data_IF_663558428039
#
_entry.id   IF_663558428039
#
_cell.length_a   1.000
_cell.length_b   1.000
_cell.length_c   1.000
_cell.angle_alpha   90.00
_cell.angle_beta   90.00
_cell.angle_gamma   90.00
#
_symmetry.space_group_name_H-M   'P 1'
#
loop_
_entity.id
_entity.type
_entity.pdbx_description
1 polymer ?
#
# COMPACT_ATOMS: atom_id res chain seq x y z
N UNK A 1 -44.22 -7.21 33.42
CA UNK A 1 -43.62 -7.22 32.22
C UNK A 1 -42.28 -6.14 32.05
N UNK A 2 -40.67 -6.77 32.42
CA UNK A 2 -39.83 -5.38 32.13
C UNK A 2 -39.04 -5.76 30.79
N UNK A 3 -39.28 -4.86 30.39
CA UNK A 3 -38.82 -4.84 28.76
C UNK A 3 -37.26 -4.18 28.91
N UNK A 4 -36.43 -4.70 28.66
CA UNK A 4 -34.99 -4.64 28.50
C UNK A 4 -35.09 -4.23 27.18
N UNK A 5 -34.48 -2.79 27.09
CA UNK A 5 -33.96 -2.13 25.83
C UNK A 5 -32.86 -2.57 25.98
N UNK A 6 -32.34 -3.41 25.07
CA UNK A 6 -30.69 -3.80 24.60
C UNK A 6 -30.34 -2.69 23.97
N UNK A 7 -29.63 -1.21 24.39
CA UNK A 7 -28.68 -0.52 23.35
C UNK A 7 -27.48 -0.68 23.11
N UNK A 8 -27.53 -1.25 21.42
CA UNK A 8 -26.40 -1.83 21.18
C UNK A 8 -25.78 -0.56 20.74
N UNK A 9 -24.59 0.10 22.12
CA UNK A 9 -23.40 0.94 21.84
C UNK A 9 -23.10 0.02 20.31
N UNK A 10 -22.42 1.42 19.35
CA UNK A 10 -22.01 1.11 18.09
C UNK A 10 -20.51 2.10 19.01
N UNK A 11 -19.56 0.43 18.89
CA UNK A 11 -18.34 0.82 19.43
C UNK A 11 -17.61 1.61 17.89
N UNK A 12 -17.50 2.64 17.44
CA UNK A 12 -16.81 3.30 16.74
C UNK A 12 -15.11 2.80 16.92
N UNK A 13 -15.05 2.01 15.64
CA UNK A 13 -13.56 1.64 16.41
C UNK A 13 -12.86 2.78 15.14
N UNK A 14 -12.70 3.91 16.07
CA UNK A 14 -11.78 4.73 15.24
C UNK A 14 -10.56 4.14 14.92
N UNK A 15 -10.14 4.13 13.29
CA UNK A 15 -9.15 3.55 13.29
C UNK A 15 -7.74 4.54 13.62
N UNK A 16 -6.73 3.55 13.50
CA UNK A 16 -5.87 4.73 14.06
C UNK A 16 -5.39 6.37 14.05
N UNK A 17 -5.14 6.89 14.87
CA UNK A 17 -5.16 8.51 14.92
C UNK A 17 -4.07 9.21 13.81
N UNK A 18 -3.69 8.09 13.59
CA UNK A 18 -2.57 8.42 12.29
C UNK A 18 -3.10 7.72 10.91
N UNK A 19 -2.30 8.39 9.59
CA UNK A 19 -2.50 7.69 8.06
C UNK A 19 -3.40 8.35 7.41
N UNK A 20 -4.04 7.81 6.16
CA UNK A 20 -4.86 8.27 5.50
C UNK A 20 -6.45 8.54 6.18
N UNK A 21 -7.68 9.37 6.12
CA UNK A 21 -8.63 9.30 6.87
C UNK A 21 -9.67 8.48 5.85
N UNK A 22 -10.72 8.43 6.06
CA UNK A 22 -11.80 7.63 5.12
C UNK A 22 -12.19 8.48 4.20
N UNK A 23 -11.84 10.37 3.98
CA UNK A 23 -12.97 10.91 3.65
C UNK A 23 -11.79 11.04 2.22
N UNK A 24 -10.26 11.17 2.38
CA UNK A 24 -9.20 11.02 1.21
C UNK A 24 -9.32 10.17 0.67
N UNK A 25 -9.77 8.85 0.60
CA UNK A 25 -9.91 7.44 0.18
C UNK A 25 -11.16 7.87 -0.94
N UNK A 26 -12.73 8.37 -0.37
CA UNK A 26 -13.68 8.81 -0.78
C UNK A 26 -13.21 9.96 -2.14
N UNK A 27 -12.74 10.94 -2.02
CA UNK A 27 -12.01 11.90 -2.31
C UNK A 27 -11.30 11.40 -3.47
N UNK A 28 -10.61 10.26 -3.50
CA UNK A 28 -9.41 10.01 -4.22
C UNK A 28 -10.07 8.79 -5.37
N UNK A 29 -11.09 8.30 -5.01
CA UNK A 29 -11.63 7.19 -5.80
C UNK A 29 -12.76 8.19 -6.37
N UNK A 30 -13.68 9.58 -6.05
CA UNK A 30 -14.41 10.18 -7.21
C UNK A 30 -13.98 11.49 -7.57
N UNK A 31 -12.62 11.49 -7.34
CA UNK A 31 -12.07 12.36 -8.17
C UNK A 31 -12.96 13.03 -9.97
N UNK A 32 -12.52 13.66 -9.72
CA UNK A 32 -12.99 14.76 -11.05
C UNK A 32 -11.84 14.49 -12.61
N UNK A 33 -10.89 14.54 -12.22
CA UNK A 33 -10.02 14.21 -12.96
C UNK A 33 -8.65 13.27 -12.59
N UNK A 34 -7.88 12.99 -13.50
CA UNK A 34 -6.56 12.60 -13.20
C UNK A 34 -5.66 13.45 -12.55
N UNK A 35 -5.50 15.02 -12.57
CA UNK A 35 -5.15 15.54 -11.64
C UNK A 35 -5.51 15.96 -10.05
N UNK A 36 -6.63 15.69 -9.93
CA UNK A 36 -7.31 15.57 -8.87
C UNK A 36 -7.22 14.82 -7.66
N UNK A 37 -6.95 13.45 -8.64
CA UNK A 37 -6.75 12.17 -8.36
C UNK A 37 -5.31 11.68 -7.73
N UNK A 38 -4.20 12.50 -8.76
CA UNK A 38 -3.00 12.56 -8.26
C UNK A 38 -2.79 13.68 -6.91
N UNK A 39 -3.15 14.37 -6.93
CA UNK A 39 -3.46 15.29 -5.71
C UNK A 39 -3.83 14.97 -4.67
N UNK A 40 -4.79 14.27 -4.78
CA UNK A 40 -5.24 13.25 -3.01
C UNK A 40 -4.06 12.35 -3.26
N UNK A 41 -3.83 11.62 -3.79
CA UNK A 41 -3.31 10.60 -3.61
C UNK A 41 -1.81 10.71 -3.15
N UNK A 42 -1.14 12.16 -3.50
CA UNK A 42 -0.29 12.86 -3.04
C UNK A 42 -0.19 12.73 -1.59
N UNK A 43 -1.42 13.64 -0.74
CA UNK A 43 -1.72 13.98 0.16
C UNK A 43 -2.14 12.33 1.22
N UNK A 44 -2.47 11.09 0.61
CA UNK A 44 -2.71 10.17 1.15
C UNK A 44 -1.27 9.46 1.34
N UNK A 45 -0.65 9.58 0.31
CA UNK A 45 0.92 9.22 0.51
C UNK A 45 1.57 10.07 1.49
N UNK A 46 1.49 10.91 1.80
CA UNK A 46 2.04 11.69 2.63
C UNK A 46 1.79 11.40 4.47
N UNK A 47 0.39 11.24 4.16
CA UNK A 47 0.30 10.64 5.78
C UNK A 47 -0.22 9.64 5.94
N UNK A 48 0.23 8.29 4.79
CA UNK A 48 1.10 7.55 5.35
C UNK A 48 2.36 7.37 5.35
N UNK A 49 3.30 8.57 5.17
CA UNK A 49 4.34 8.68 5.99
C UNK A 49 4.54 9.18 7.55
N UNK A 50 3.28 8.84 8.16
CA UNK A 50 3.33 9.75 9.90
C UNK A 50 2.88 8.40 10.19
N UNK A 51 4.02 7.98 10.80
CA UNK A 51 3.63 6.65 11.90
C UNK A 51 2.73 6.92 13.14
N UNK A 52 2.45 8.40 13.77
CA UNK A 52 2.44 8.33 14.73
C UNK A 52 3.65 8.39 16.26
N UNK A 53 4.06 7.89 15.92
CA UNK A 53 5.86 8.38 16.67
C UNK A 53 6.66 8.87 15.43
N UNK A 54 7.29 9.76 16.36
CA UNK A 54 8.66 10.73 16.12
C UNK A 54 9.50 9.99 16.25
N UNK A 55 9.90 8.74 16.72
CA UNK A 55 11.43 8.30 16.59
C UNK A 55 11.00 7.54 15.30
N UNK A 56 10.34 6.60 14.92
CA UNK A 56 9.77 5.95 14.22
C UNK A 56 9.87 6.79 12.40
N UNK A 57 9.55 8.19 12.40
CA UNK A 57 9.50 8.92 11.19
C UNK A 57 10.60 9.40 10.89
N UNK A 58 11.55 9.72 12.50
CA UNK A 58 13.23 10.09 11.94
C UNK A 58 13.64 8.74 11.32
N UNK A 59 13.64 7.74 11.69
CA UNK A 59 14.51 6.40 10.91
C UNK A 59 13.46 6.33 9.76
N UNK A 60 12.64 6.49 9.01
CA UNK A 60 11.72 6.15 8.16
C UNK A 60 12.26 7.25 6.73
N UNK A 61 12.40 8.96 7.40
CA UNK A 61 12.93 9.34 6.44
C UNK A 61 14.67 9.17 6.39
N UNK A 62 15.37 8.39 6.68
CA UNK A 62 16.43 8.03 6.43
C UNK A 62 16.61 6.92 5.69
N UNK A 63 15.76 5.96 6.07
CA UNK A 63 15.24 4.77 5.23
C UNK A 63 14.73 5.42 3.96
N UNK A 64 13.82 5.99 3.73
CA UNK A 64 13.36 6.57 2.23
C UNK A 64 14.79 7.71 1.68
N UNK A 65 15.95 8.35 2.47
CA UNK A 65 16.80 8.75 1.42
C UNK A 65 17.77 7.69 1.52
N UNK A 66 18.08 6.60 2.22
CA UNK A 66 18.97 5.55 1.77
C UNK A 66 18.57 4.35 0.58
N UNK A 67 17.44 4.58 0.28
CA UNK A 67 16.88 3.60 -0.43
C UNK A 67 16.85 4.45 -1.92
N UNK A 68 16.64 5.99 -1.92
CA UNK A 68 16.54 7.02 -3.19
C UNK A 68 17.97 6.97 -3.39
N UNK A 69 19.02 7.13 -2.66
CA UNK A 69 20.30 6.95 -3.08
C UNK A 69 20.75 5.52 -3.55
N UNK A 70 20.21 4.34 -3.63
CA UNK A 70 20.45 3.31 -4.01
C UNK A 70 21.05 2.20 -2.93
N UNK A 71 21.63 2.71 -1.82
CA UNK A 71 22.17 2.17 -0.28
C UNK A 71 20.85 1.03 -0.07
N UNK A 72 20.42 -0.03 -0.78
CA UNK A 72 19.27 -0.87 -0.92
C UNK A 72 19.94 -1.58 0.81
N UNK A 73 21.15 -1.97 1.29
CA UNK A 73 21.52 -2.74 2.41
C UNK A 73 20.90 -1.74 3.53
N UNK A 74 21.43 -0.06 3.41
CA UNK A 74 21.54 0.50 4.74
C UNK A 74 19.91 0.64 4.82
N UNK A 75 19.05 0.77 3.62
CA UNK A 75 17.29 1.12 3.73
C UNK A 75 17.04 0.06 4.22
N UNK A 76 17.28 -0.96 4.14
CA UNK A 76 16.64 -2.31 4.56
C UNK A 76 17.02 -1.99 6.32
N UNK A 77 17.94 -2.25 6.74
CA UNK A 77 18.57 -2.03 8.36
C UNK A 77 17.35 -1.10 8.47
N UNK A 78 17.34 0.30 7.76
CA UNK A 78 16.68 0.89 8.56
C UNK A 78 14.99 0.99 8.92
N UNK A 79 14.42 0.66 7.64
CA UNK A 79 13.52 -0.30 7.68
C UNK A 79 12.88 -1.73 8.82
N UNK A 80 14.04 -2.11 8.92
CA UNK A 80 13.66 -3.37 10.25
C UNK A 80 13.84 -2.04 11.66
N UNK A 81 14.68 -0.97 11.52
CA UNK A 81 14.25 -0.31 12.83
C UNK A 81 13.39 -0.07 12.99
N UNK A 82 12.53 0.81 11.86
CA UNK A 82 10.95 1.41 11.83
C UNK A 82 10.15 -0.01 12.33
N UNK A 83 10.28 -1.14 12.04
CA UNK A 83 9.13 -1.64 12.37
C UNK A 83 9.38 -2.35 13.43
N UNK A 84 10.70 -2.34 14.01
CA UNK A 84 10.87 -2.40 15.32
C UNK A 84 10.30 -1.54 16.58
N UNK A 85 10.19 -0.07 16.03
CA UNK A 85 9.61 0.42 16.48
C UNK A 85 8.04 0.66 16.66
N UNK A 86 7.44 0.39 15.58
CA UNK A 86 6.38 0.87 15.15
C UNK A 86 5.97 -0.47 14.34
N UNK A 87 5.65 -1.93 15.14
CA UNK A 87 5.36 -2.91 14.23
C UNK A 87 3.83 -3.05 13.66
N UNK A 88 3.29 -2.31 13.86
CA UNK A 88 1.93 -1.60 12.92
C UNK A 88 1.69 -0.73 11.50
N UNK A 89 3.00 -0.43 11.61
CA UNK A 89 3.13 0.95 10.41
C UNK A 89 3.52 0.38 8.96
N UNK A 90 2.24 -0.02 8.19
CA UNK A 90 2.10 -0.83 7.07
C UNK A 90 2.85 0.13 6.00
N UNK A 91 3.21 1.55 5.43
CA UNK A 91 3.78 1.79 4.76
C UNK A 91 5.61 1.18 5.01
N UNK A 92 5.75 1.34 6.07
CA UNK A 92 7.24 0.75 6.59
C UNK A 92 7.87 -0.70 5.84
N UNK A 93 6.75 -1.88 5.50
CA UNK A 93 6.21 -2.61 5.55
C UNK A 93 6.49 -2.54 3.78
N UNK A 94 5.17 -1.88 3.41
CA UNK A 94 5.38 -1.59 1.96
C UNK A 94 6.71 -1.42 1.26
N UNK A 95 7.62 -0.22 1.59
CA UNK A 95 8.67 0.33 1.76
C UNK A 95 9.77 -0.87 1.46
N UNK A 96 9.40 -1.68 2.65
CA UNK A 96 10.89 -2.63 3.00
C UNK A 96 10.89 -3.81 1.89
N UNK A 97 9.33 -3.72 1.59
CA UNK A 97 8.86 -4.91 -0.08
C UNK A 97 9.40 -4.36 -1.24
N UNK A 98 9.66 -2.97 -0.95
CA UNK A 98 10.24 -2.21 -2.55
C UNK A 98 11.63 -2.49 -2.36
N UNK A 99 12.31 -2.67 -1.43
CA UNK A 99 13.76 -2.96 -1.39
C UNK A 99 13.91 -4.24 -2.05
N UNK A 100 13.08 -5.16 -0.79
CA UNK A 100 13.37 -6.51 -1.13
C UNK A 100 13.24 -6.49 -2.83
N UNK A 101 12.18 -6.24 -4.04
CA UNK A 101 12.13 -6.18 -4.89
C UNK A 101 13.28 -5.66 -5.81
N UNK A 102 14.10 -4.83 -5.52
CA UNK A 102 15.02 -4.21 -6.19
C UNK A 102 16.49 -5.42 -5.63
N UNK A 103 16.54 -6.24 -5.16
CA UNK A 103 17.22 -6.87 -4.37
C UNK A 103 16.87 -8.27 -5.11
N UNK A 104 15.73 -8.32 -5.50
CA UNK A 104 15.19 -9.65 -6.29
C UNK A 104 14.52 -10.49 -5.66
N UNK A 105 14.49 -10.41 -4.31
CA UNK A 105 14.11 -11.37 -2.79
C UNK A 105 12.89 -11.19 -2.81
N UNK A 106 12.14 -12.05 -3.71
CA UNK A 106 10.95 -12.22 -3.87
C UNK A 106 9.81 -12.89 -2.98
N UNK A 107 10.47 -13.54 -2.15
CA UNK A 107 9.62 -14.34 -1.11
C UNK A 107 9.63 -12.96 -0.26
N UNK A 108 10.86 -12.70 0.15
CA UNK A 108 10.78 -11.25 1.28
C UNK A 108 9.64 -9.95 0.98
N UNK A 109 9.99 -9.69 -0.08
CA UNK A 109 9.17 -8.85 -1.04
C UNK A 109 7.40 -9.17 -0.72
N UNK A 110 7.24 -10.41 -0.79
CA UNK A 110 5.70 -10.97 -0.83
C UNK A 110 5.29 -10.85 0.50
N UNK A 111 5.93 -11.57 1.43
CA UNK A 111 5.89 -11.27 3.28
C UNK A 111 5.40 -10.06 3.45
N UNK A 112 6.69 -9.10 3.04
CA UNK A 112 6.04 -7.64 3.41
C UNK A 112 4.66 -6.90 2.53
N UNK A 113 4.79 -7.05 1.37
CA UNK A 113 3.98 -6.52 1.11
C UNK A 113 2.00 -7.08 1.46
N UNK A 114 2.31 -8.88 1.72
CA UNK A 114 1.05 -8.98 2.50
C UNK A 114 1.03 -8.31 3.79
N UNK A 115 1.98 -8.22 4.52
CA UNK A 115 1.92 -7.46 6.33
C UNK A 115 1.10 -6.03 5.80
N UNK A 116 1.95 -5.57 5.26
CA UNK A 116 1.47 -4.25 4.52
C UNK A 116 -0.05 -4.45 4.32
N UNK A 117 -0.64 -5.09 2.72
CA UNK A 117 -2.04 -5.06 3.15
C UNK A 117 -3.17 -5.47 4.42
N UNK A 118 -2.49 -6.87 5.49
CA UNK A 118 -3.10 -7.18 6.61
C UNK A 118 -3.26 -5.69 7.14
N UNK A 119 -2.59 -5.02 7.84
CA UNK A 119 -2.10 -3.36 8.74
C UNK A 119 -3.30 -1.96 7.87
N UNK A 120 -3.07 -2.15 6.07
CA UNK A 120 -3.52 -1.48 5.52
C UNK A 120 -4.61 -1.69 4.12
N UNK A 121 -5.39 -2.34 4.49
CA UNK A 121 -5.88 -2.88 3.13
C UNK A 121 -6.16 -2.73 1.86
N UNK A 122 -6.78 -0.84 2.35
CA UNK A 122 -6.54 0.49 1.27
C UNK A 122 -5.46 0.86 0.83
N UNK A 123 -4.34 0.38 1.05
CA UNK A 123 -3.10 0.51 0.74
C UNK A 123 -2.30 0.37 -0.96
N UNK A 124 -3.12 1.15 -1.84
CA UNK A 124 -3.43 0.89 -3.27
C UNK A 124 -1.77 0.93 -4.23
N UNK A 125 -0.66 1.14 -3.08
CA UNK A 125 0.92 0.79 -3.67
C UNK A 125 1.35 -0.53 -3.16
N UNK A 126 0.69 -0.79 -2.26
CA UNK A 126 0.87 -2.40 -1.80
C UNK A 126 0.48 -3.20 -2.57
N UNK A 127 -0.80 -3.12 -2.93
CA UNK A 127 -1.56 -3.94 -4.23
C UNK A 127 -0.62 -3.79 -5.23
N UNK A 128 -0.49 -2.85 -5.58
CA UNK A 128 0.45 -2.86 -6.97
C UNK A 128 1.53 -2.97 -6.76
N UNK A 129 2.21 -3.19 -5.68
CA UNK A 129 3.50 -3.88 -5.25
C UNK A 129 3.60 -5.50 -5.68
N UNK A 130 2.29 -5.91 -4.70
CA UNK A 130 1.59 -7.70 -4.60
C UNK A 130 1.36 -7.64 -6.35
N UNK A 131 1.20 -7.41 -7.31
CA UNK A 131 0.81 -6.99 -8.11
C UNK A 131 2.09 -7.23 -9.37
N UNK A 132 2.93 -6.69 -8.82
CA UNK A 132 4.56 -6.85 -9.73
C UNK A 132 5.13 -8.12 -9.01
N UNK A 133 4.77 -8.68 -8.37
CA UNK A 133 5.79 -9.77 -7.55
C UNK A 133 4.71 -10.73 -7.86
N UNK A 134 4.04 -10.95 -8.55
CA UNK A 134 3.34 -11.78 -8.77
C UNK A 134 3.24 -12.16 -10.20
N UNK A 135 3.49 -11.02 -10.96
CA UNK A 135 4.31 -11.05 -12.23
C UNK A 135 5.22 -11.76 -12.81
N UNK A 136 6.46 -10.92 -11.80
CA UNK A 136 7.72 -11.89 -11.57
C UNK A 136 7.67 -13.24 -11.04
N UNK A 137 6.25 -13.89 -10.51
CA UNK A 137 6.64 -15.07 -10.04
C UNK A 137 5.75 -15.97 -11.29
N UNK A 138 5.66 -15.34 -12.37
CA UNK A 138 4.86 -15.87 -13.11
C UNK A 138 3.16 -16.52 -13.11
N UNK A 139 2.46 -15.66 -12.04
CA UNK A 139 1.18 -15.51 -11.25
C UNK A 139 0.46 -14.56 -11.97
N UNK A 140 0.44 -14.69 -13.11
CA UNK A 140 -0.53 -13.73 -14.28
C UNK A 140 -1.78 -13.18 -13.68
N UNK A 141 -3.02 -14.28 -13.58
CA UNK A 141 -4.15 -14.10 -12.66
C UNK A 141 -3.96 -13.33 -11.78
N UNK A 142 -3.22 -14.03 -10.40
CA UNK A 142 -3.40 -13.34 -9.19
C UNK A 142 -2.74 -12.27 -9.60
N UNK A 143 -1.85 -11.65 -10.32
CA UNK A 143 -1.32 -10.05 -10.59
C UNK A 143 -2.28 -9.51 -11.23
N UNK A 144 -3.09 -9.59 -11.82
CA UNK A 144 -4.23 -9.22 -12.71
C UNK A 144 -5.28 -9.02 -11.01
N UNK A 145 -5.27 -9.56 -10.62
CA UNK A 145 -6.42 -9.35 -9.35
C UNK A 145 -6.35 -8.14 -8.66
N UNK A 146 -4.89 -8.25 -8.00
CA UNK A 146 -4.06 -7.35 -7.14
C UNK A 146 -4.07 -5.98 -7.69
N UNK A 147 -3.58 -6.02 -8.98
CA UNK A 147 -3.72 -4.82 -9.75
C UNK A 147 -5.30 -4.13 -9.85
N UNK A 148 -6.42 -5.34 -10.01
CA UNK A 148 -7.84 -4.75 -9.96
C UNK A 148 -8.17 -4.10 -8.35
N UNK A 149 -7.52 -5.10 -7.28
CA UNK A 149 -7.79 -3.68 -5.90
C UNK A 149 -6.98 -2.76 -5.72
N UNK A 150 -6.03 -2.60 -6.19
CA UNK A 150 -5.36 -1.22 -6.34
C UNK A 150 -6.68 -0.22 -7.18
N UNK A 151 -6.92 -0.96 -8.48
CA UNK A 151 -7.68 0.28 -8.94
C UNK A 151 -9.46 0.41 -8.67
N UNK A 152 -10.05 -0.25 -7.63
CA UNK A 152 -11.08 0.20 -6.51
C UNK A 152 -10.59 1.23 -5.71
N UNK A 153 -9.47 1.10 -5.39
CA UNK A 153 -8.81 2.31 -4.24
C UNK A 153 -9.06 3.21 -4.74
N UNK A 154 -7.87 3.32 -6.05
CA UNK A 154 -7.28 4.63 -7.01
C UNK A 154 -8.01 4.47 -8.20
N UNK A 155 -9.40 4.53 -8.88
CA UNK A 155 -9.16 4.36 -9.80
C UNK A 155 -8.75 4.86 -11.13
N UNK A 156 -7.48 5.75 -11.04
CA UNK A 156 -7.13 6.60 -12.20
C UNK A 156 -5.22 6.50 -11.72
N UNK A 157 -4.55 4.78 -11.13
CA UNK A 157 -3.78 4.79 -10.47
C UNK A 157 -3.02 4.43 -12.05
N UNK A 158 -2.43 4.71 -12.86
CA UNK A 158 -1.93 4.91 -14.29
C UNK A 158 -1.10 3.52 -14.30
N UNK A 159 0.19 3.09 -13.33
CA UNK A 159 0.74 1.85 -13.35
C UNK A 159 -0.24 0.62 -13.47
N UNK A 160 -1.53 0.55 -11.98
CA UNK A 160 -1.83 -0.57 -12.33
C UNK A 160 -2.79 -0.60 -13.64
N UNK A 161 -3.88 0.77 -14.29
CA UNK A 161 -4.19 0.71 -15.30
C UNK A 161 -3.39 -0.02 -16.58
N UNK A 162 -2.03 0.33 -16.68
CA UNK A 162 -1.23 -0.04 -17.60
C UNK A 162 -1.13 -1.78 -17.78
N UNK A 163 -0.96 -2.13 -16.60
CA UNK A 163 -0.85 -3.86 -16.10
C UNK A 163 -1.77 -4.22 -16.33
N UNK A 164 -3.27 -3.73 -15.89
CA UNK A 164 -4.72 -4.87 -16.12
C UNK A 164 -4.20 -4.47 -17.58
N UNK A 165 -4.42 -3.66 -18.44
CA UNK A 165 -4.88 -3.63 -19.92
C UNK A 165 -3.99 -4.83 -20.13
N UNK A 166 -2.73 -4.45 -20.27
CA UNK A 166 -1.96 -5.49 -20.52
C UNK A 166 -2.02 -6.69 -20.49
N UNK A 167 -2.05 -7.39 -19.15
CA UNK A 167 -2.49 -9.20 -18.60
C UNK A 167 -3.73 -9.11 -18.92
N UNK A 168 -5.10 -8.53 -19.45
CA UNK A 168 -6.05 -8.51 -20.23
C UNK A 168 -6.07 -8.89 -21.28
N UNK A 169 -5.17 -8.30 -22.03
CA UNK A 169 -4.34 -8.54 -23.22
C UNK A 169 -4.23 -9.85 -24.04
N UNK A 170 -3.31 -10.47 -23.02
CA UNK A 170 -2.43 -11.26 -22.69
C UNK A 170 -3.07 -12.41 -22.74
N UNK A 171 -4.42 -12.31 -21.72
CA UNK A 171 -5.16 -13.35 -21.59
C UNK A 171 -6.09 -13.87 -22.69
N UNK A 172 -6.30 -13.22 -23.66
CA UNK A 172 -7.20 -12.74 -24.77
C UNK A 172 -6.84 -13.54 -25.63
N UNK A 173 -5.39 -14.05 -25.42
CA UNK A 173 -4.66 -14.52 -27.05
C UNK A 173 -4.66 -12.86 -28.19
N UNK A 174 -4.82 -12.19 -27.53
CA UNK A 174 -4.83 -10.56 -28.33
C UNK A 174 -2.88 -10.20 -28.03
N UNK A 175 -2.32 -11.43 -28.62
CA UNK A 175 -1.07 -10.96 -28.26
C UNK A 175 0.09 -9.73 -29.23
N UNK A 176 1.33 -9.16 -28.41
CA UNK A 176 1.78 -8.08 -29.12
C UNK A 176 2.34 -8.54 -30.17
#
# INVERSE_FOLDING_TARGET
MLKALFIAGLISVSGPAYGPSDEMFEELKNAPSEEAAHSTALDIWAAWLESGSAAADLVMERAVAAQSAGELELAHELYDRVIAIQPDYAEAYNRRASVFLMEENMPEALRDVNEALRLEPRHFGAWTGLGRILEELGAKEEALEAYREALKIHPQLEAARAAESRLTRAQNGQGL
#
